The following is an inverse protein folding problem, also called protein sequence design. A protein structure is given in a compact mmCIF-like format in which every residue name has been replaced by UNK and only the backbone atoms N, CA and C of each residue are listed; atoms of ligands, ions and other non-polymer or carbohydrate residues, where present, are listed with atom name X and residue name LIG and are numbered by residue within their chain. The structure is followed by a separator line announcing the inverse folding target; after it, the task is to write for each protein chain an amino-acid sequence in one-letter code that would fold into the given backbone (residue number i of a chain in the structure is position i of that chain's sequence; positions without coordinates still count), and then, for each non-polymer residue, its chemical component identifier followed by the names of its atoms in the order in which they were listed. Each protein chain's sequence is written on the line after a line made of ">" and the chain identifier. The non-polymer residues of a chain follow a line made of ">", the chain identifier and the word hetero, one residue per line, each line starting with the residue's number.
data_IF_938385644131
#
_entry.id   IF_938385644131
#
_cell.length_a   1.000
_cell.length_b   1.000
_cell.length_c   1.000
_cell.angle_alpha   90.00
_cell.angle_beta   90.00
_cell.angle_gamma   90.00
#
_symmetry.space_group_name_H-M   'P 1'
#
loop_
_entity.id
_entity.type
_entity.pdbx_description
1 polymer ?
#
# COMPACT_ATOMS: atom_id res chain seq x y z
N UNK A 1 -52.30 -46.36 17.26
CA UNK A 1 -53.04 -46.40 18.99
C UNK A 1 -52.40 -46.82 19.63
N UNK A 2 -52.97 -47.01 20.72
CA UNK A 2 -52.14 -47.86 21.94
C UNK A 2 -53.33 -49.08 22.12
N UNK A 3 -53.19 -50.00 22.67
CA UNK A 3 -54.23 -50.81 23.33
C UNK A 3 -54.15 -51.03 24.54
N UNK A 4 -55.53 -51.80 25.21
CA UNK A 4 -55.91 -51.67 26.14
C UNK A 4 -54.70 -51.94 27.69
N UNK A 5 -53.73 -52.20 26.82
CA UNK A 5 -52.36 -52.83 28.09
C UNK A 5 -51.20 -51.91 27.61
N UNK A 6 -51.63 -50.58 27.13
CA UNK A 6 -50.80 -49.43 26.85
C UNK A 6 -50.23 -49.04 26.04
N UNK A 7 -49.65 -50.24 24.99
CA UNK A 7 -48.26 -50.76 24.08
C UNK A 7 -49.12 -49.93 22.88
N UNK A 8 -47.61 -49.36 21.88
CA UNK A 8 -48.18 -49.28 21.01
C UNK A 8 -48.29 -49.71 19.50
N UNK A 9 -49.76 -49.95 19.06
CA UNK A 9 -49.57 -50.69 17.85
C UNK A 9 -49.32 -49.71 16.63
N UNK A 10 -48.55 -50.33 15.35
CA UNK A 10 -48.91 -49.47 14.03
C UNK A 10 -50.12 -50.80 13.31
N UNK A 11 -50.97 -49.57 13.09
CA UNK A 11 -51.92 -50.43 11.92
C UNK A 11 -51.68 -49.75 10.57
N UNK A 12 -51.63 -50.58 9.61
CA UNK A 12 -51.69 -49.71 8.16
C UNK A 12 -53.37 -49.78 7.95
N UNK A 13 -54.11 -48.64 7.12
CA UNK A 13 -55.47 -48.79 6.67
C UNK A 13 -55.13 -48.45 5.55
N UNK A 14 -55.80 -49.27 4.92
CA UNK A 14 -55.69 -48.98 3.08
C UNK A 14 -57.15 -48.21 2.59
N UNK A 15 -57.27 -47.23 2.61
CA UNK A 15 -58.48 -46.08 1.71
C UNK A 15 -58.23 -46.64 0.51
N UNK A 16 -59.59 -47.42 -0.37
CA UNK A 16 -59.47 -47.40 -1.41
C UNK A 16 -60.49 -46.15 -2.07
N UNK A 17 -59.95 -45.17 -2.68
CA UNK A 17 -60.45 -43.79 -3.00
C UNK A 17 -61.50 -44.75 -4.48
N UNK A 18 -62.92 -44.73 -4.98
CA UNK A 18 -63.40 -44.67 -6.28
C UNK A 18 -63.14 -43.36 -7.33
N UNK A 19 -61.96 -43.59 -7.56
CA UNK A 19 -61.52 -42.24 -8.69
C UNK A 19 -62.66 -42.56 -9.92
N UNK A 20 -64.21 -41.99 -10.06
CA UNK A 20 -64.65 -41.67 -11.69
C UNK A 20 -64.28 -41.14 -12.35
N UNK A 21 -63.69 -41.63 -13.52
CA UNK A 21 -63.15 -41.17 -14.47
C UNK A 21 -64.17 -40.32 -15.16
N UNK A 22 -64.47 -38.98 -15.16
CA UNK A 22 -65.24 -37.61 -15.39
C UNK A 22 -64.37 -36.20 -14.99
N UNK A 23 -64.47 -35.55 -16.11
CA UNK A 23 -63.45 -34.70 -17.05
C UNK A 23 -61.84 -35.00 -16.67
N UNK A 24 -61.83 -34.66 -17.97
CA UNK A 24 -60.07 -34.34 -18.64
C UNK A 24 -60.16 -33.23 -17.92
N UNK A 25 -58.59 -32.66 -17.07
CA UNK A 25 -58.62 -31.55 -16.60
C UNK A 25 -58.90 -30.82 -17.82
N UNK A 26 -59.00 -29.79 -18.27
CA UNK A 26 -58.74 -28.71 -19.04
C UNK A 26 -57.58 -28.48 -18.89
N UNK A 27 -56.30 -28.95 -19.20
CA UNK A 27 -54.96 -28.26 -19.68
C UNK A 27 -55.23 -26.65 -19.30
N UNK A 28 -55.20 -26.65 -18.23
CA UNK A 28 -54.38 -25.36 -17.46
C UNK A 28 -52.98 -25.37 -17.90
N UNK A 29 -52.94 -24.82 -18.95
CA UNK A 29 -51.30 -24.45 -18.99
C UNK A 29 -51.10 -24.00 -17.80
N UNK A 30 -50.63 -24.22 -17.33
CA UNK A 30 -49.44 -23.58 -16.00
C UNK A 30 -48.24 -23.49 -16.75
N UNK A 31 -49.22 -21.97 -18.04
CA UNK A 31 -47.72 -21.32 -18.22
C UNK A 31 -47.65 -20.51 -16.68
N UNK A 32 -46.30 -21.27 -16.70
CA UNK A 32 -45.09 -20.80 -15.48
C UNK A 32 -44.98 -19.75 -16.37
N UNK A 33 -45.17 -18.34 -16.04
CA UNK A 33 -44.73 -17.61 -17.25
C UNK A 33 -43.66 -17.00 -15.83
N UNK A 34 -42.03 -17.10 -16.75
CA UNK A 34 -40.88 -16.60 -16.36
C UNK A 34 -41.07 -15.54 -15.85
N UNK A 35 -40.54 -15.19 -14.24
CA UNK A 35 -40.51 -14.07 -13.75
C UNK A 35 -38.98 -13.41 -14.57
N UNK A 36 -39.46 -12.07 -15.42
CA UNK A 36 -38.73 -11.64 -16.02
C UNK A 36 -37.53 -10.93 -14.92
N UNK A 37 -36.47 -10.83 -15.46
CA UNK A 37 -35.31 -10.34 -14.45
C UNK A 37 -34.39 -9.22 -15.38
N UNK A 38 -34.33 -8.32 -14.97
CA UNK A 38 -32.79 -7.18 -15.10
C UNK A 38 -31.66 -7.66 -14.24
N UNK A 39 -30.71 -7.95 -15.23
CA UNK A 39 -29.44 -8.04 -14.94
C UNK A 39 -28.38 -6.94 -15.27
N UNK A 40 -27.53 -6.62 -14.80
CA UNK A 40 -26.52 -5.54 -15.41
C UNK A 40 -25.20 -6.57 -16.46
N UNK A 41 -25.60 -6.21 -17.70
CA UNK A 41 -24.71 -7.25 -18.68
C UNK A 41 -23.23 -6.52 -18.83
N UNK A 42 -22.84 -5.29 -18.77
CA UNK A 42 -21.26 -4.96 -18.44
C UNK A 42 -21.69 -3.45 -17.98
N UNK A 43 -20.47 -3.01 -17.08
CA UNK A 43 -20.43 -1.70 -16.79
C UNK A 43 -18.71 -1.36 -17.45
N UNK A 44 -18.58 -0.15 -17.32
CA UNK A 44 -17.17 0.94 -17.87
C UNK A 44 -17.46 1.95 -16.59
N UNK A 45 -16.38 2.30 -16.36
CA UNK A 45 -15.79 3.85 -15.96
C UNK A 45 -15.09 4.45 -16.58
N UNK A 46 -15.41 5.73 -16.66
CA UNK A 46 -14.59 7.10 -17.34
C UNK A 46 -13.54 6.67 -17.66
N UNK A 47 -12.42 6.39 -16.43
CA UNK A 47 -11.11 6.38 -16.14
C UNK A 47 -10.71 5.32 -15.59
N UNK A 48 -9.79 4.33 -16.13
CA UNK A 48 -9.72 2.90 -15.24
C UNK A 48 -8.60 3.28 -13.77
N UNK A 49 -8.48 4.65 -13.68
CA UNK A 49 -7.78 5.15 -12.31
C UNK A 49 -8.31 6.51 -11.89
N UNK A 50 -9.63 5.92 -10.70
CA UNK A 50 -10.42 7.20 -9.94
C UNK A 50 -9.85 7.51 -8.66
N UNK A 51 -9.65 9.09 -8.63
CA UNK A 51 -8.51 9.39 -7.45
C UNK A 51 -10.04 9.92 -6.65
N UNK A 52 -9.71 9.71 -5.06
CA UNK A 52 -10.34 10.35 -4.31
C UNK A 52 -10.83 11.63 -4.34
N UNK A 53 -12.31 12.66 -3.99
CA UNK A 53 -12.18 13.62 -4.79
C UNK A 53 -12.63 14.17 -5.83
N UNK A 54 -12.09 13.42 -6.99
CA UNK A 54 -12.94 13.14 -8.54
C UNK A 54 -13.91 12.88 -9.00
N UNK A 55 -14.60 13.46 -10.12
CA UNK A 55 -15.57 13.00 -10.78
C UNK A 55 -15.77 11.62 -11.64
N UNK A 56 -16.40 11.29 -11.85
CA UNK A 56 -16.10 10.28 -13.07
C UNK A 56 -17.70 9.67 -13.45
N UNK A 57 -17.68 8.89 -15.00
CA UNK A 57 -18.91 8.71 -15.27
C UNK A 57 -19.20 6.83 -15.33
N UNK A 58 -20.20 6.54 -14.50
CA UNK A 58 -20.68 5.02 -14.24
C UNK A 58 -21.86 5.02 -15.64
N UNK A 59 -20.82 4.02 -16.90
CA UNK A 59 -21.58 3.58 -17.78
C UNK A 59 -22.33 2.27 -17.51
N UNK A 60 -23.11 1.78 -17.22
CA UNK A 60 -23.98 0.38 -17.57
C UNK A 60 -24.99 0.10 -18.67
N UNK A 61 -24.57 -1.34 -18.94
CA UNK A 61 -25.56 -1.74 -20.12
C UNK A 61 -26.51 -2.98 -19.33
N UNK A 62 -28.12 -2.83 -18.78
CA UNK A 62 -29.20 -3.73 -18.14
C UNK A 62 -29.92 -4.08 -19.22
N UNK A 63 -30.13 -5.60 -19.23
CA UNK A 63 -30.94 -6.68 -20.33
C UNK A 63 -31.99 -7.11 -19.32
N UNK A 64 -33.40 -6.73 -20.03
CA UNK A 64 -34.37 -7.57 -20.28
C UNK A 64 -33.76 -9.04 -20.32
N UNK A 65 -34.05 -10.52 -19.28
CA UNK A 65 -33.66 -11.65 -19.23
C UNK A 65 -34.94 -12.50 -20.37
N UNK A 66 -36.00 -11.83 -19.85
CA UNK A 66 -37.11 -12.39 -20.44
C UNK A 66 -37.32 -12.33 -22.02
N UNK A 67 -37.39 -13.47 -22.62
CA UNK A 67 -37.62 -13.51 -23.83
C UNK A 67 -39.40 -13.45 -24.15
N UNK A 68 -40.13 -13.05 -23.44
CA UNK A 68 -41.57 -13.50 -23.41
C UNK A 68 -41.96 -12.15 -23.12
N UNK A 69 -41.89 -11.28 -22.29
CA UNK A 69 -42.49 -10.55 -21.50
C UNK A 69 -41.29 -9.00 -21.49
N UNK A 70 -42.04 -7.88 -21.97
CA UNK A 70 -41.74 -6.34 -22.01
C UNK A 70 -41.46 -5.88 -20.60
N UNK A 71 -40.40 -5.63 -20.01
CA UNK A 71 -40.63 -4.38 -19.03
C UNK A 71 -40.91 -3.21 -19.13
N UNK A 72 -41.99 -1.93 -17.99
CA UNK A 72 -41.92 -1.03 -17.71
C UNK A 72 -41.60 -0.05 -16.84
N UNK A 73 -41.63 0.66 -16.19
CA UNK A 73 -41.58 1.56 -15.55
C UNK A 73 -40.68 1.37 -14.37
N UNK A 74 -39.17 1.23 -14.72
CA UNK A 74 -38.22 0.72 -14.56
C UNK A 74 -37.54 1.77 -14.04
N UNK A 75 -36.97 1.57 -12.62
CA UNK A 75 -36.82 2.76 -12.24
C UNK A 75 -35.21 2.70 -11.60
N UNK A 76 -33.85 3.09 -11.54
CA UNK A 76 -32.94 2.25 -10.97
C UNK A 76 -31.97 3.42 -9.88
N UNK A 77 -32.22 2.65 -8.58
CA UNK A 77 -31.47 3.49 -7.51
C UNK A 77 -29.58 3.13 -7.17
N UNK A 78 -29.06 4.15 -7.40
CA UNK A 78 -27.40 3.53 -7.11
C UNK A 78 -27.06 4.29 -6.05
N UNK A 79 -26.36 3.55 -5.12
CA UNK A 79 -25.88 3.83 -3.92
C UNK A 79 -24.80 3.28 -3.22
N UNK A 80 -24.06 3.91 -2.96
CA UNK A 80 -22.77 3.39 -1.69
C UNK A 80 -23.27 2.14 -0.49
N UNK A 81 -22.46 1.29 -0.80
CA UNK A 81 -23.23 -0.36 0.06
C UNK A 81 -22.68 0.07 1.19
N UNK A 82 -21.90 1.26 1.60
CA UNK A 82 -21.19 1.74 2.89
C UNK A 82 -22.37 2.05 3.95
N UNK A 83 -21.67 2.44 5.00
CA UNK A 83 -22.56 3.23 6.42
C UNK A 83 -22.71 4.67 6.12
N UNK A 84 -21.73 4.88 5.40
CA UNK A 84 -21.08 6.21 5.36
C UNK A 84 -20.81 6.51 3.09
N UNK A 85 -21.73 6.81 3.01
CA UNK A 85 -21.55 7.55 1.49
C UNK A 85 -20.66 7.90 0.99
N UNK A 86 -19.52 7.17 0.51
CA UNK A 86 -17.99 7.79 0.01
C UNK A 86 -18.53 8.18 -1.30
N UNK A 87 -18.90 8.03 -2.36
CA UNK A 87 -19.73 7.87 -3.82
C UNK A 87 -20.70 8.15 -3.63
N UNK A 88 -21.25 9.80 -4.03
CA UNK A 88 -22.31 10.22 -4.25
C UNK A 88 -22.89 11.04 -5.47
N UNK A 89 -23.73 10.98 -5.99
CA UNK A 89 -24.12 11.76 -7.48
C UNK A 89 -23.12 12.66 -7.38
N UNK A 90 -23.02 13.43 -8.82
CA UNK A 90 -22.06 14.67 -9.12
C UNK A 90 -22.92 15.48 -8.69
N UNK A 91 -22.07 16.92 -8.46
CA UNK A 91 -22.65 18.03 -8.44
C UNK A 91 -23.92 18.48 -9.13
N UNK A 92 -25.25 17.99 -9.30
CA UNK A 92 -26.51 18.82 -10.44
C UNK A 92 -27.11 17.61 -10.69
N UNK A 93 -26.53 16.45 -10.25
CA UNK A 93 -26.90 14.81 -11.00
C UNK A 93 -27.66 14.07 -9.82
N UNK A 94 -28.26 13.29 -10.80
CA UNK A 94 -29.62 11.72 -9.48
C UNK A 94 -28.90 10.80 -9.36
N UNK A 95 -28.61 9.89 -8.25
CA UNK A 95 -28.60 8.71 -8.48
C UNK A 95 -29.68 7.43 -8.90
N UNK A 96 -30.71 7.88 -9.66
CA UNK A 96 -31.94 7.65 -10.12
C UNK A 96 -32.42 7.90 -11.01
N UNK A 97 -32.79 6.77 -11.73
CA UNK A 97 -32.51 6.86 -13.54
C UNK A 97 -33.79 6.23 -13.60
N UNK A 98 -34.50 6.63 -14.73
CA UNK A 98 -35.73 6.40 -15.10
C UNK A 98 -36.15 5.61 -16.54
N UNK A 99 -36.57 4.65 -16.65
CA UNK A 99 -36.42 3.86 -18.17
C UNK A 99 -37.74 3.37 -18.09
N UNK A 100 -38.98 4.12 -19.32
CA UNK A 100 -40.07 3.85 -19.70
C UNK A 100 -40.27 2.51 -19.89
N UNK A 101 -39.87 1.38 -20.71
CA UNK A 101 -39.84 0.37 -21.46
C UNK A 101 -38.30 -0.26 -22.20
N UNK A 102 -38.32 -1.48 -21.44
CA UNK A 102 -37.01 -2.08 -22.04
C UNK A 102 -38.11 -3.82 -22.88
N UNK A 103 -37.96 -3.43 -23.88
CA UNK A 103 -38.28 -4.75 -24.68
C UNK A 103 -37.52 -6.16 -24.14
N UNK A 104 -38.59 -7.49 -24.71
CA UNK A 104 -38.10 -9.11 -23.87
C UNK A 104 -36.47 -8.93 -24.92
N UNK A 105 -35.89 -9.42 -23.95
CA UNK A 105 -34.38 -9.52 -24.61
C UNK A 105 -33.54 -8.57 -25.12
N UNK A 106 -33.98 -7.37 -24.54
CA UNK A 106 -33.54 -6.64 -25.43
C UNK A 106 -32.55 -5.74 -24.03
N UNK A 107 -31.32 -4.73 -24.10
CA UNK A 107 -30.71 -3.99 -23.57
C UNK A 107 -30.88 -2.86 -23.89
N UNK A 108 -30.56 -2.26 -22.51
CA UNK A 108 -30.52 -0.55 -22.35
C UNK A 108 -29.39 -0.08 -21.87
N UNK A 109 -28.59 0.90 -22.07
CA UNK A 109 -27.34 1.41 -21.88
C UNK A 109 -27.95 2.92 -21.08
N UNK A 110 -27.52 3.14 -19.78
CA UNK A 110 -27.75 4.07 -19.10
C UNK A 110 -26.08 5.06 -18.38
N UNK A 111 -26.43 5.71 -18.41
CA UNK A 111 -24.96 6.75 -17.49
C UNK A 111 -25.31 7.91 -16.78
N UNK A 112 -24.61 7.62 -15.42
CA UNK A 112 -24.31 8.56 -14.29
C UNK A 112 -23.16 9.22 -13.75
N UNK A 113 -23.12 10.16 -13.42
CA UNK A 113 -21.91 11.04 -13.06
C UNK A 113 -21.91 10.85 -11.74
N UNK A 114 -20.68 10.88 -11.16
CA UNK A 114 -20.72 10.26 -9.39
C UNK A 114 -19.42 10.91 -9.52
N UNK A 115 -19.09 11.42 -7.79
CA UNK A 115 -17.78 11.95 -7.21
C UNK A 115 -17.80 11.08 -5.98
N UNK A 116 -16.29 10.92 -5.89
CA UNK A 116 -16.04 10.20 -4.65
C UNK A 116 -15.70 11.46 -3.53
N UNK A 117 -15.68 11.01 -2.00
CA UNK A 117 -15.10 11.89 -0.96
C UNK A 117 -13.84 12.34 -1.03
N UNK A 118 -13.10 13.20 -1.17
CA UNK A 118 -11.38 13.30 -0.85
C UNK A 118 -11.28 13.08 -0.20
N UNK A 119 -11.74 12.28 1.35
CA UNK A 119 -10.89 11.76 2.09
C UNK A 119 -11.20 10.32 2.13
N UNK A 120 -12.25 9.32 1.04
CA UNK A 120 -12.02 8.10 0.79
C UNK A 120 -10.59 7.49 0.73
N UNK A 121 -10.58 6.26 1.45
CA UNK A 121 -9.43 5.57 1.41
C UNK A 121 -9.42 4.77 0.22
N UNK A 122 -7.65 4.43 -0.31
CA UNK A 122 -7.34 3.82 -1.65
C UNK A 122 -7.90 2.14 -1.17
N UNK A 123 -9.44 1.40 -2.03
CA UNK A 123 -9.69 0.31 -1.84
C UNK A 123 -10.75 0.39 -3.25
N UNK A 124 -10.89 -1.10 -3.39
CA UNK A 124 -12.65 -1.14 -3.89
C UNK A 124 -13.84 -0.68 -3.14
N UNK A 125 -14.72 0.31 -3.51
CA UNK A 125 -16.19 0.37 -3.20
C UNK A 125 -17.05 -0.16 -3.80
N UNK A 126 -18.27 -0.52 -3.28
CA UNK A 126 -19.28 -1.86 -4.02
C UNK A 126 -20.23 -0.50 -3.96
N UNK A 127 -21.43 -0.08 -5.37
CA UNK A 127 -22.23 0.77 -5.32
C UNK A 127 -23.13 -0.91 -5.87
N UNK A 128 -24.40 -0.53 -4.89
CA UNK A 128 -25.38 -1.12 -5.07
C UNK A 128 -26.21 -0.50 -6.36
N UNK A 129 -26.88 -1.15 -6.61
CA UNK A 129 -27.76 -1.16 -7.84
C UNK A 129 -29.09 -1.44 -8.22
N UNK A 130 -30.38 -0.91 -7.03
CA UNK A 130 -31.25 -1.45 -6.77
C UNK A 130 -32.28 -0.74 -8.25
N UNK A 131 -32.94 -2.21 -8.68
CA UNK A 131 -33.87 -2.47 -9.93
C UNK A 131 -35.14 -2.12 -9.01
N UNK A 132 -36.18 -1.38 -9.57
CA UNK A 132 -37.94 -1.55 -9.53
C UNK A 132 -38.21 -1.58 -10.85
N UNK A 133 -39.09 -2.64 -11.00
CA UNK A 133 -40.06 -2.39 -12.24
C UNK A 133 -41.12 -3.58 -12.74
N UNK A 134 -41.99 -3.26 -13.35
CA UNK A 134 -43.28 -3.45 -13.89
C UNK A 134 -42.84 -4.17 -15.00
N UNK A 135 -43.55 -5.64 -14.97
CA UNK A 135 -44.28 -6.58 -15.94
C UNK A 135 -45.29 -5.79 -17.09
N UNK A 136 -45.10 -5.22 -18.20
CA UNK A 136 -45.75 -5.11 -19.12
C UNK A 136 -47.11 -6.06 -19.39
N UNK A 137 -47.12 -6.98 -18.72
CA UNK A 137 -48.02 -7.94 -19.52
C UNK A 137 -49.00 -8.48 -18.59
N UNK A 138 -48.69 -7.86 -17.13
CA UNK A 138 -49.40 -8.06 -15.89
C UNK A 138 -49.64 -7.34 -14.89
N UNK A 139 -48.88 -5.89 -15.18
CA UNK A 139 -48.66 -4.72 -14.03
C UNK A 139 -47.90 -5.41 -12.55
N UNK A 140 -47.29 -6.97 -12.67
CA UNK A 140 -46.89 -6.87 -11.03
C UNK A 140 -45.61 -6.23 -11.51
N UNK A 141 -45.46 -6.14 -9.36
CA UNK A 141 -44.08 -5.07 -9.86
C UNK A 141 -43.32 -6.49 -9.51
N UNK A 142 -41.99 -5.93 -9.50
CA UNK A 142 -40.52 -6.56 -9.80
C UNK A 142 -39.48 -6.12 -8.96
N UNK A 143 -38.64 -6.44 -7.96
CA UNK A 143 -37.51 -6.03 -7.94
C UNK A 143 -36.26 -6.85 -8.13
N UNK A 144 -35.16 -5.84 -8.19
CA UNK A 144 -33.76 -6.95 -8.89
C UNK A 144 -32.38 -5.87 -8.17
N UNK A 145 -31.58 -6.60 -7.46
CA UNK A 145 -30.44 -5.93 -6.84
C UNK A 145 -29.03 -6.52 -7.64
N UNK A 146 -27.93 -5.30 -7.93
CA UNK A 146 -26.52 -5.72 -8.39
C UNK A 146 -25.67 -5.09 -7.82
N UNK A 147 -24.45 -5.50 -8.10
CA UNK A 147 -23.42 -4.57 -7.71
C UNK A 147 -22.28 -4.38 -8.12
N UNK A 148 -21.96 -3.18 -8.74
CA UNK A 148 -20.65 -2.61 -9.01
C UNK A 148 -19.50 -2.51 -8.41
N UNK A 149 -18.16 -2.85 -8.46
CA UNK A 149 -16.87 -2.50 -8.01
C UNK A 149 -16.42 -1.18 -8.56
N UNK A 150 -15.69 -0.31 -7.68
CA UNK A 150 -15.56 0.93 -7.99
C UNK A 150 -13.88 0.91 -7.28
N UNK A 151 -13.00 0.83 -8.19
CA UNK A 151 -11.89 1.14 -7.56
C UNK A 151 -11.24 2.64 -7.16
N UNK A 152 -10.99 3.05 -5.82
CA UNK A 152 -10.53 4.33 -5.65
C UNK A 152 -9.23 4.71 -5.25
N UNK A 153 -8.61 5.23 -5.61
CA UNK A 153 -6.95 5.54 -5.49
C UNK A 153 -7.34 6.93 -4.50
N UNK A 154 -5.66 6.75 -3.75
CA UNK A 154 -5.41 7.72 -3.27
C UNK A 154 -3.94 8.36 -4.25
N UNK A 155 -3.82 9.94 -4.41
CA UNK A 155 -2.65 10.34 -5.18
C UNK A 155 -1.78 10.20 -4.13
N UNK A 156 -0.51 9.28 -4.73
CA UNK A 156 0.92 10.01 -3.47
C UNK A 156 1.65 10.52 -4.03
N UNK A 157 1.44 11.37 -2.73
CA UNK A 157 2.90 12.27 -2.55
C UNK A 157 3.91 12.51 -1.68
N UNK A 158 4.94 11.81 -2.10
CA UNK A 158 6.29 11.64 -1.32
C UNK A 158 7.03 12.64 -1.72
N UNK A 159 7.55 13.16 -0.60
CA UNK A 159 8.44 14.33 -0.62
C UNK A 159 9.73 13.93 -0.18
N UNK A 160 10.80 14.45 -0.85
CA UNK A 160 12.15 13.92 -0.29
C UNK A 160 12.86 15.18 0.05
N UNK A 161 13.53 15.36 1.21
CA UNK A 161 14.96 16.12 1.23
C UNK A 161 16.18 15.74 0.38
N UNK A 162 16.66 16.71 -0.09
CA UNK A 162 18.36 16.39 -0.47
C UNK A 162 18.83 15.73 -0.12
N UNK A 163 19.79 14.56 -0.62
CA UNK A 163 20.63 13.83 -0.33
C UNK A 163 21.76 14.72 0.67
N UNK A 164 21.91 14.23 2.11
CA UNK A 164 22.61 14.80 2.45
C UNK A 164 24.28 14.14 2.79
N UNK A 165 25.54 14.25 2.61
CA UNK A 165 26.72 13.52 3.15
C UNK A 165 27.14 13.86 4.43
N UNK A 166 27.32 12.94 5.02
CA UNK A 166 27.83 13.65 6.41
C UNK A 166 29.45 14.08 6.63
N UNK A 167 30.26 13.73 6.16
CA UNK A 167 31.66 13.88 5.58
C UNK A 167 31.44 15.10 4.25
N UNK A 168 32.39 15.90 4.84
CA UNK A 168 32.42 17.41 3.85
C UNK A 168 33.32 17.11 3.08
N UNK A 169 34.46 15.54 2.96
CA UNK A 169 35.23 14.93 1.89
C UNK A 169 34.91 13.81 2.34
N UNK A 170 34.80 13.19 1.10
CA UNK A 170 34.72 11.74 0.66
C UNK A 170 36.26 11.32 0.52
N UNK A 171 37.03 10.08 0.43
CA UNK A 171 38.02 9.41 0.12
C UNK A 171 38.13 8.43 -0.64
N UNK A 172 38.74 8.03 -2.16
CA UNK A 172 38.81 7.05 -2.78
C UNK A 172 38.83 6.09 -2.37
N UNK A 173 37.75 5.22 -3.01
CA UNK A 173 37.86 3.88 -2.30
C UNK A 173 37.87 3.82 -0.91
N UNK A 174 36.86 4.31 -0.33
CA UNK A 174 36.57 4.71 1.54
C UNK A 174 35.25 5.17 0.87
N UNK A 175 34.14 4.09 2.16
CA UNK A 175 33.13 4.07 2.25
C UNK A 175 32.48 5.69 2.81
N UNK A 176 31.29 6.16 2.14
CA UNK A 176 30.92 7.86 2.06
C UNK A 176 29.37 7.44 2.65
N UNK A 177 29.12 7.89 3.52
CA UNK A 177 27.61 7.79 4.11
C UNK A 177 26.66 9.02 4.02
N UNK A 178 25.52 8.97 3.76
CA UNK A 178 24.36 10.07 2.94
C UNK A 178 23.51 9.37 4.06
N UNK A 179 22.29 10.57 4.17
CA UNK A 179 21.18 10.33 4.71
C UNK A 179 20.28 10.72 3.78
N UNK A 180 18.62 10.49 3.41
CA UNK A 180 17.90 10.82 3.13
C UNK A 180 16.70 10.90 3.85
N UNK A 181 15.97 11.93 4.07
CA UNK A 181 14.44 12.01 4.53
C UNK A 181 13.57 11.93 3.46
N UNK A 182 12.55 11.50 3.61
CA UNK A 182 11.47 10.85 2.79
C UNK A 182 9.85 11.43 3.97
N UNK A 183 8.98 12.00 3.34
CA UNK A 183 7.94 12.04 4.04
C UNK A 183 6.93 11.68 3.22
N UNK A 184 5.57 11.20 3.85
CA UNK A 184 4.40 10.78 2.97
C UNK A 184 3.68 11.96 3.41
N UNK A 185 3.41 12.72 2.37
CA UNK A 185 2.18 13.37 2.57
C UNK A 185 1.08 13.41 2.09
N UNK A 186 1.31 12.22 1.38
CA UNK A 186 -0.15 11.58 1.18
C UNK A 186 -1.32 11.03 2.36
N UNK A 187 -2.40 10.43 1.64
CA UNK A 187 -3.25 10.03 3.02
C UNK A 187 -3.28 7.99 2.33
N UNK A 188 -2.23 7.62 1.74
CA UNK A 188 -2.24 6.41 1.84
C UNK A 188 -1.03 5.61 2.02
N UNK A 189 -0.64 4.58 2.44
CA UNK A 189 0.68 4.15 2.86
C UNK A 189 1.24 3.93 1.56
N UNK A 190 2.41 3.79 1.60
CA UNK A 190 3.49 3.48 0.13
C UNK A 190 4.23 2.49 0.83
N UNK A 191 4.66 1.53 -0.35
CA UNK A 191 4.89 0.27 -0.01
C UNK A 191 6.07 -0.37 -0.48
N UNK A 192 6.59 -0.53 0.07
CA UNK A 192 8.05 -1.51 -0.19
C UNK A 192 8.91 -0.64 -0.89
N UNK A 193 9.14 0.65 0.59
CA UNK A 193 10.28 1.56 -0.16
C UNK A 193 11.63 0.99 -0.65
N UNK A 194 12.15 1.40 -1.79
CA UNK A 194 13.43 1.03 -1.29
C UNK A 194 14.33 2.08 -1.91
N UNK A 195 15.24 2.26 -0.96
CA UNK A 195 16.23 3.67 -1.62
C UNK A 195 17.94 2.97 -2.06
N UNK A 196 18.53 3.21 -3.59
CA UNK A 196 19.61 2.91 -3.91
C UNK A 196 20.15 4.16 -4.81
N UNK A 197 21.22 3.99 -4.79
CA UNK A 197 22.29 4.93 -5.89
C UNK A 197 22.70 4.60 -6.90
N UNK A 198 22.56 5.70 -8.07
CA UNK A 198 23.10 5.65 -9.53
C UNK A 198 23.83 6.54 -9.88
N UNK A 199 25.31 5.91 -10.09
CA UNK A 199 26.16 6.92 -10.61
C UNK A 199 27.52 6.43 -11.25
N UNK A 200 28.07 7.05 -12.53
CA UNK A 200 29.47 6.32 -12.42
C UNK A 200 30.59 6.46 -11.63
N UNK A 201 31.60 5.81 -11.64
CA UNK A 201 32.28 5.98 -10.18
C UNK A 201 32.18 5.91 -8.54
N UNK A 202 30.66 5.31 -8.56
CA UNK A 202 30.27 5.09 -7.32
C UNK A 202 29.54 3.43 -7.32
N UNK A 203 29.54 3.17 -6.00
CA UNK A 203 29.82 1.90 -6.12
C UNK A 203 28.96 1.86 -4.66
N UNK A 204 26.87 1.63 -4.58
CA UNK A 204 26.82 1.38 -3.59
C UNK A 204 26.74 -0.19 -2.90
N UNK A 205 27.05 0.13 -1.53
CA UNK A 205 27.32 -1.31 -0.25
C UNK A 205 26.25 -2.10 -0.31
N UNK A 206 25.32 -1.58 0.05
CA UNK A 206 23.71 -2.08 0.18
C UNK A 206 22.64 -1.11 -0.11
N UNK A 207 21.62 -1.81 -0.74
CA UNK A 207 20.78 -1.04 -1.05
C UNK A 207 19.44 -0.61 0.68
N UNK A 208 18.75 0.24 0.46
CA UNK A 208 18.26 0.75 2.17
C UNK A 208 16.54 0.12 1.86
N UNK A 209 16.47 -0.85 2.20
CA UNK A 209 14.97 -1.28 2.28
C UNK A 209 14.20 -0.98 3.60
N UNK A 210 13.07 0.13 3.69
CA UNK A 210 12.26 1.02 4.10
C UNK A 210 11.31 0.29 4.79
N UNK A 211 11.05 -0.66 4.11
CA UNK A 211 9.08 -0.75 3.34
C UNK A 211 7.94 -0.19 3.63
N UNK A 212 7.50 -0.19 4.71
CA UNK A 212 6.09 0.94 4.36
C UNK A 212 6.06 2.29 5.17
N UNK A 213 5.53 3.10 4.13
CA UNK A 213 5.97 4.29 5.01
C UNK A 213 4.24 4.68 4.92
N UNK A 214 4.11 4.73 6.23
CA UNK A 214 2.38 4.96 6.37
C UNK A 214 2.12 6.86 5.77
N UNK A 215 0.75 6.83 6.12
CA UNK A 215 0.04 7.95 5.67
C UNK A 215 0.58 9.12 6.82
N UNK A 216 1.36 10.18 6.24
CA UNK A 216 1.70 11.19 7.43
C UNK A 216 2.61 11.49 7.87
N UNK A 217 3.80 9.91 7.79
CA UNK A 217 5.41 9.61 8.34
C UNK A 217 5.97 9.85 7.64
N UNK A 218 7.11 10.23 8.54
CA UNK A 218 8.31 10.08 7.95
C UNK A 218 9.62 8.94 8.27
N UNK A 219 10.59 8.80 7.05
CA UNK A 219 11.30 7.48 7.04
C UNK A 219 12.82 8.64 6.90
N UNK A 220 13.86 8.53 7.54
CA UNK A 220 15.16 8.19 7.20
C UNK A 220 16.10 7.20 6.51
N UNK A 221 16.41 7.28 5.72
CA UNK A 221 17.40 6.41 5.08
C UNK A 221 18.84 6.72 5.14
N UNK A 222 19.47 5.76 5.79
CA UNK A 222 20.95 6.21 5.55
C UNK A 222 21.63 4.88 4.74
N UNK A 223 22.31 5.54 3.99
CA UNK A 223 23.17 4.59 2.76
C UNK A 223 24.29 4.86 2.76
N UNK A 224 25.32 3.92 2.40
CA UNK A 224 26.94 3.66 1.59
C UNK A 224 27.37 3.82 0.51
N UNK A 225 27.84 4.58 0.05
CA UNK A 225 28.78 4.49 -1.12
C UNK A 225 30.07 4.29 -1.21
N UNK A 226 31.11 3.69 -2.08
CA UNK A 226 32.05 3.93 -2.18
C UNK A 226 32.36 4.63 -3.68
N UNK A 227 33.09 5.93 -3.81
CA UNK A 227 33.90 6.43 -4.83
C UNK A 227 34.92 5.75 -5.51
N UNK A 228 34.80 5.44 -6.79
CA UNK A 228 36.13 4.69 -7.26
C UNK A 228 36.86 5.44 -8.11
N UNK A 229 36.50 7.33 -8.30
CA UNK A 229 37.29 8.14 -8.98
C UNK A 229 37.51 9.11 -8.12
N UNK A 230 38.71 9.74 -8.03
CA UNK A 230 38.83 11.40 -7.57
C UNK A 230 37.62 13.00 -8.24
N UNK A 231 37.39 13.52 -7.16
CA UNK A 231 37.05 14.90 -8.18
C UNK A 231 35.36 14.60 -7.63
N UNK A 232 34.80 16.02 -8.61
CA UNK A 232 33.65 15.99 -8.51
C UNK A 232 32.27 14.69 -9.25
N UNK A 233 32.35 13.79 -8.04
CA UNK A 233 31.29 12.80 -8.89
C UNK A 233 29.50 12.77 -8.57
N UNK A 234 29.25 13.12 -9.67
CA UNK A 234 27.66 12.91 -9.75
C UNK A 234 26.55 11.68 -9.64
N UNK A 235 25.92 11.41 -8.81
CA UNK A 235 24.95 10.71 -8.04
C UNK A 235 23.57 10.70 -8.63
N UNK A 236 22.91 10.20 -8.39
CA UNK A 236 21.44 10.29 -8.44
C UNK A 236 20.97 9.03 -7.38
N UNK A 237 20.48 9.19 -6.16
CA UNK A 237 20.02 8.69 -5.29
C UNK A 237 18.16 8.16 -6.02
N UNK A 238 17.74 7.06 -6.18
CA UNK A 238 16.66 6.72 -6.55
C UNK A 238 16.11 5.86 -5.38
N UNK A 239 14.15 6.72 -5.23
CA UNK A 239 13.58 6.00 -4.21
C UNK A 239 12.32 5.39 -4.95
N UNK A 240 12.18 4.02 -4.99
CA UNK A 240 11.54 3.00 -5.31
C UNK A 240 9.98 2.51 -4.70
N UNK A 241 9.21 2.65 -4.69
CA UNK A 241 8.10 2.53 -4.19
C UNK A 241 6.78 1.85 -4.82
N UNK A 242 5.83 1.16 -4.35
CA UNK A 242 4.71 0.73 -4.75
C UNK A 242 3.20 1.48 -3.85
N UNK A 243 2.67 1.84 -4.64
CA UNK A 243 1.48 2.53 -3.83
C UNK A 243 0.57 0.49 -3.38
N UNK A 244 -0.88 1.01 -2.99
CA UNK A 244 -1.77 -0.03 -2.41
C UNK A 244 -2.06 -1.12 -3.26
N UNK A 245 -2.51 -0.48 -4.76
CA UNK A 245 -2.39 -1.52 -5.88
C UNK A 245 -1.56 -2.50 -6.54
N UNK A 246 0.02 -2.11 -5.51
CA UNK A 246 0.85 -2.71 -6.31
C UNK A 246 1.83 -1.95 -7.82
N UNK A 247 1.19 -0.97 -7.80
CA UNK A 247 1.82 -0.13 -8.91
C UNK A 247 3.25 0.98 -8.24
N UNK A 248 4.05 0.36 -9.24
CA UNK A 248 4.94 0.90 -8.74
C UNK A 248 5.52 2.98 -9.06
N UNK A 249 6.22 3.43 -8.76
CA UNK A 249 6.25 4.46 -8.34
C UNK A 249 8.15 4.96 -8.00
N UNK A 250 8.38 6.31 -8.15
CA UNK A 250 9.83 6.17 -8.50
C UNK A 250 10.45 7.71 -8.24
N UNK A 251 11.08 8.48 -7.37
CA UNK A 251 11.73 9.58 -7.02
C UNK A 251 12.96 10.13 -7.43
N UNK A 252 13.80 10.73 -8.21
CA UNK A 252 15.10 10.82 -8.57
C UNK A 252 15.82 12.00 -7.84
N UNK A 253 16.74 11.91 -6.76
CA UNK A 253 17.38 12.83 -6.24
C UNK A 253 19.10 12.95 -6.70
N UNK A 254 19.28 13.86 -7.36
CA UNK A 254 20.70 13.86 -7.81
C UNK A 254 21.59 14.71 -6.85
N UNK A 255 22.76 14.20 -6.24
CA UNK A 255 23.89 15.01 -5.69
C UNK A 255 25.40 14.70 -6.04
N UNK A 256 26.04 15.55 -5.49
CA UNK A 256 27.21 15.77 -5.98
C UNK A 256 28.44 15.24 -4.83
N UNK A 257 29.58 14.37 -5.24
CA UNK A 257 30.28 14.33 -4.23
C UNK A 257 31.79 14.20 -4.09
N UNK A 258 32.40 15.08 -3.48
CA UNK A 258 33.78 15.73 -3.95
C UNK A 258 34.74 14.57 -3.18
N UNK A 259 35.29 14.10 -3.98
CA UNK A 259 36.46 13.00 -3.38
C UNK A 259 37.94 13.23 -3.97
N UNK A 260 38.60 13.08 -3.04
CA UNK A 260 39.92 13.14 -2.69
C UNK A 260 40.23 12.10 -2.95
N UNK A 261 41.82 11.82 -3.44
CA UNK A 261 43.00 10.75 -3.57
C UNK A 261 43.95 11.35 -2.41
N UNK A 262 43.72 10.03 -1.09
CA UNK A 262 44.56 10.56 -0.30
C UNK A 262 45.92 10.19 -0.26
N UNK A 263 46.26 9.79 -1.63
CA UNK A 263 47.80 9.07 -2.43
C UNK A 263 48.64 10.38 -3.12
N UNK A 264 47.24 11.04 -3.79
CA UNK A 264 47.79 12.30 -5.03
C UNK A 264 48.90 13.04 -4.64
N UNK A 265 49.50 13.16 -2.99
CA UNK A 265 50.64 13.81 -3.04
C UNK A 265 51.70 13.45 -2.99
N UNK A 266 51.65 11.61 -2.77
CA UNK A 266 52.64 10.82 -2.62
C UNK A 266 53.72 10.42 -3.95
N UNK A 267 53.07 10.86 -4.76
CA UNK A 267 53.62 10.44 -6.10
C UNK A 267 54.64 11.19 -6.89
N UNK A 268 54.68 12.77 -6.03
CA UNK A 268 55.91 13.55 -6.41
C UNK A 268 57.19 13.45 -5.33
N UNK A 269 56.90 12.35 -4.55
CA UNK A 269 58.38 12.15 -3.37
C UNK A 269 59.82 10.72 -4.23
N UNK A 270 58.64 9.89 -5.25
CA UNK A 270 59.84 9.07 -5.66
C UNK A 270 60.93 9.61 -6.36
N UNK A 271 60.90 11.11 -6.36
CA UNK A 271 62.02 11.39 -7.26
C UNK A 271 63.58 12.62 -6.79
N UNK A 272 63.55 11.64 -5.31
CA UNK A 272 64.24 12.81 -4.08
C UNK A 272 65.01 11.37 -3.88
N UNK A 273 65.28 10.83 -4.78
CA UNK A 273 66.59 9.93 -4.10
C UNK A 273 67.87 10.00 -5.02
N UNK A 274 68.86 11.31 -4.67
CA UNK A 274 70.05 11.48 -5.18
C UNK A 274 70.60 12.56 -4.85
N UNK A 275 70.94 12.90 -4.14
CA UNK A 275 72.04 13.77 -3.38
C UNK A 275 72.97 12.41 -2.34
N UNK A 276 73.53 12.13 -2.99
CA UNK A 276 74.91 11.76 -1.59
C UNK A 276 75.57 12.61 -1.71
N UNK A 277 76.28 11.90 -0.33
CA UNK A 277 76.87 12.90 0.95
C UNK A 277 77.97 13.09 0.71
N UNK A 278 78.75 14.39 1.29
CA UNK A 278 80.10 14.03 1.74
C UNK A 278 79.98 14.53 2.89
N UNK A 279 81.23 13.99 3.89
CA UNK A 279 81.20 14.22 5.44
C UNK A 279 81.82 15.19 6.03
N UNK A 280 81.77 15.54 6.92
CA UNK A 280 82.08 16.50 7.90
C UNK A 280 81.93 15.64 9.42
N UNK A 281 83.47 14.86 9.41
CA UNK A 281 83.54 14.54 10.80
C UNK A 281 83.51 15.93 11.64
N UNK A 282 83.51 15.88 12.80
CA UNK A 282 83.79 17.00 13.99
C UNK A 282 82.51 16.54 15.10
N UNK A 283 83.40 16.12 16.30
CA UNK A 283 83.36 16.17 17.56
C UNK A 283 82.80 17.23 18.23
N UNK A 284 82.12 17.27 19.27
CA UNK A 284 82.67 18.08 20.62
C UNK A 284 81.08 17.41 21.44
N UNK A 285 81.97 16.51 22.41
CA UNK A 285 81.26 16.93 24.18
C UNK A 285 80.08 17.13 24.31
N UNK A 286 79.34 15.75 25.17
CA UNK A 286 78.43 15.93 25.75
C UNK A 286 78.31 17.23 27.25
N UNK A 287 77.68 17.65 27.73
CA UNK A 287 77.10 17.55 28.79
C UNK A 287 75.60 17.52 28.93
N UNK A 288 75.50 16.04 29.86
CA UNK A 288 74.14 16.05 31.05
C UNK A 288 73.38 16.84 30.95
N UNK A 289 72.21 16.11 30.84
CA UNK A 289 70.88 16.36 31.77
C UNK A 289 70.14 15.27 31.13
N UNK A 290 69.81 14.95 32.73
CA UNK A 290 68.65 13.62 32.99
C UNK A 290 67.18 13.90 33.47
N UNK A 291 66.22 13.58 32.28
CA UNK A 291 65.17 13.58 32.55
C UNK A 291 64.30 12.53 32.43
N UNK A 292 64.01 11.59 33.18
CA UNK A 292 63.19 10.20 33.05
C UNK A 292 62.00 10.75 32.34
N UNK A 293 61.67 9.77 30.94
CA UNK A 293 60.33 10.05 30.59
C UNK A 293 59.90 8.55 31.55
N UNK A 294 59.33 8.25 32.46
CA UNK A 294 58.31 7.86 32.61
C UNK A 294 56.72 7.41 31.96
N UNK A 295 57.26 5.87 31.32
CA UNK A 295 56.79 5.79 30.37
C UNK A 295 55.49 4.92 30.85
N UNK A 296 54.04 5.71 30.99
CA UNK A 296 52.52 5.48 31.29
C UNK A 296 52.38 3.70 31.04
N UNK A 297 52.23 3.21 31.71
CA UNK A 297 52.34 1.48 31.75
C UNK A 297 50.66 1.10 31.05
N UNK A 298 51.09 0.36 30.11
CA UNK A 298 49.85 -0.27 29.32
C UNK A 298 48.17 -0.52 29.83
N UNK A 299 48.62 -0.99 30.94
CA UNK A 299 47.90 -1.64 31.91
C UNK A 299 46.89 -0.45 32.32
N UNK A 300 47.10 0.65 32.48
CA UNK A 300 45.54 1.96 32.58
C UNK A 300 44.26 1.61 31.62
N UNK A 301 44.31 1.27 30.36
CA UNK A 301 43.58 1.08 29.68
C UNK A 301 42.48 -0.36 29.85
N UNK A 302 43.15 -1.13 30.90
CA UNK A 302 41.72 -2.21 30.87
C UNK A 302 41.38 -1.55 32.38
N UNK A 303 41.40 -0.57 33.01
CA UNK A 303 40.70 -0.20 34.17
C UNK A 303 39.84 0.61 33.80
N UNK A 304 39.46 1.27 32.47
CA UNK A 304 38.52 2.54 31.95
C UNK A 304 37.72 1.78 31.39
N UNK A 305 37.68 0.59 30.82
CA UNK A 305 36.03 -0.26 30.09
C UNK A 305 35.45 -0.54 31.27
N UNK A 306 35.95 -0.95 31.97
CA UNK A 306 34.95 -2.15 32.88
C UNK A 306 33.68 -1.05 33.79
N UNK A 307 34.09 0.15 33.63
CA UNK A 307 33.33 1.15 34.30
C UNK A 307 31.92 1.58 34.04
N UNK A 308 31.89 1.65 32.45
CA UNK A 308 30.75 1.79 31.76
C UNK A 308 29.93 0.49 31.20
N UNK A 309 30.77 -0.72 31.48
CA UNK A 309 29.59 -1.86 31.02
C UNK A 309 28.57 -2.47 32.02
N UNK A 310 28.97 -1.81 33.73
CA UNK A 310 28.08 -2.17 34.62
C UNK A 310 26.67 -1.63 35.24
N UNK A 311 26.80 -0.60 34.55
CA UNK A 311 25.21 1.05 34.68
C UNK A 311 24.50 -0.19 33.78
N UNK A 312 23.92 0.18 32.37
CA UNK A 312 23.60 -0.72 31.64
C UNK A 312 22.31 -1.68 31.77
N UNK A 313 22.93 -2.42 32.58
CA UNK A 313 22.29 -4.00 32.51
C UNK A 313 21.73 -4.34 34.05
N UNK A 314 21.59 -3.21 35.28
CA UNK A 314 20.69 -3.21 36.40
C UNK A 314 19.48 -1.82 36.01
N UNK A 315 20.01 -0.78 35.38
CA UNK A 315 18.92 -0.27 34.82
C UNK A 315 17.87 -0.51 33.83
N UNK A 316 17.88 -1.89 32.77
CA UNK A 316 17.01 -2.32 32.16
C UNK A 316 15.98 -3.96 32.78
N UNK A 317 16.47 -3.81 34.07
CA UNK A 317 15.53 -5.00 35.35
C UNK A 317 14.74 -4.19 35.71
N UNK A 318 14.85 -3.12 36.66
CA UNK A 318 14.08 -2.33 36.75
C UNK A 318 12.57 -1.47 36.20
N UNK A 319 12.96 -1.40 35.08
CA UNK A 319 12.20 -0.99 34.64
C UNK A 319 11.05 -2.09 34.10
N UNK A 320 11.58 -3.33 33.53
CA UNK A 320 10.62 -4.09 33.18
C UNK A 320 9.53 -4.85 34.75
N UNK A 321 10.11 -3.99 35.49
CA UNK A 321 9.61 -4.92 36.94
C UNK A 321 8.44 -3.57 37.21
N UNK A 322 8.43 -2.48 36.79
CA UNK A 322 7.40 -1.57 37.04
C UNK A 322 6.30 -1.87 36.17
N UNK A 323 6.49 -2.14 35.17
CA UNK A 323 5.73 -2.48 33.77
C UNK A 323 4.51 -3.29 34.12
N UNK A 324 4.72 -4.21 34.73
CA UNK A 324 4.12 -5.46 35.05
C UNK A 324 3.48 -5.28 36.43
N UNK A 325 3.72 -4.35 37.04
CA UNK A 325 2.56 -4.23 38.38
C UNK A 325 1.21 -3.28 38.21
N UNK A 326 1.32 -2.44 36.67
CA UNK A 326 0.43 -1.39 36.57
C UNK A 326 -0.89 -2.07 35.94
N UNK A 327 -0.76 -3.56 35.48
CA UNK A 327 -1.85 -4.12 35.07
C UNK A 327 -2.61 -5.48 35.65
N UNK A 328 -2.37 -5.27 37.09
CA UNK A 328 -2.79 -6.04 37.63
C UNK A 328 -3.98 -5.06 38.58
N UNK A 329 -3.73 -3.98 38.36
CA UNK A 329 -4.67 -3.13 39.75
C UNK A 329 -6.21 -2.00 39.17
N UNK A 330 -6.63 -2.48 37.77
CA UNK A 330 -7.22 -2.69 36.79
C UNK A 330 -8.18 -3.87 36.60
N UNK A 331 -8.90 -4.77 37.32
CA UNK A 331 -10.25 -5.43 37.21
C UNK A 331 -10.78 -5.17 38.37
#
# INVERSE_FOLDING_TARGET
>A
YRNDEGDLKSGTVSLFVNVRKGLSPTSDKDTTTSVPKLIIESYKLSSDKIYAGETFDLEFTIKNTSDSTNLQNVQIHIKDAGETATIVPASGGSNTLYISKIGKGQSSSQKVSLQTAPDATAKAYTLNVDFSYESASTNAAHTANETIAVPILQKIRLKCDEPTVYDDVSYLDSSTSMSIKMYNMGRSSIYNCIVDVEGNGLKLEESYFGGTLSAGSTLAADISVIPSEAGDIQGTVVISYEDVYGEPGEERLPFTLHVEDPNAGMENMEGMEGMGGEGMEGGMTDPGMEGGSKGFPWWGWVIGAGALGGGGFFGFKKLKKRRARSLEDDV
#
